data_IF_591495065424
#
_entry.id   IF_591495065424
#
_cell.length_a   1.000
_cell.length_b   1.000
_cell.length_c   1.000
_cell.angle_alpha   90.00
_cell.angle_beta   90.00
_cell.angle_gamma   90.00
#
_symmetry.space_group_name_H-M   'P 1'
#
loop_
_entity.id
_entity.type
_entity.pdbx_description
1 polymer ?
#
# COMPACT_ATOMS: atom_id res chain seq x y z
N UNK A 1 -25.57 16.20 -8.69
CA UNK A 1 -24.61 15.73 -9.55
C UNK A 1 -23.20 16.54 -8.75
N UNK A 2 -22.20 15.53 -8.06
CA UNK A 2 -20.96 15.92 -7.77
C UNK A 2 -20.09 15.67 -9.08
N UNK A 3 -19.80 17.20 -9.54
CA UNK A 3 -18.40 16.97 -10.87
C UNK A 3 -17.42 16.35 -10.05
N UNK A 4 -16.69 15.44 -10.78
CA UNK A 4 -15.76 14.76 -10.42
C UNK A 4 -14.38 15.75 -10.14
N UNK A 5 -13.74 15.86 -9.34
CA UNK A 5 -12.05 16.36 -9.12
C UNK A 5 -11.48 16.23 -10.65
N UNK A 6 -11.12 17.04 -11.17
CA UNK A 6 -10.19 17.42 -12.18
C UNK A 6 -8.76 16.89 -11.94
N UNK A 7 -8.77 15.28 -12.96
CA UNK A 7 -7.96 14.93 -12.48
C UNK A 7 -6.52 15.63 -12.81
N UNK A 8 -5.55 16.19 -11.87
CA UNK A 8 -4.44 17.28 -12.72
C UNK A 8 -3.53 15.93 -12.46
N UNK A 9 -2.82 16.18 -14.35
CA UNK A 9 -1.96 14.52 -14.78
C UNK A 9 -0.66 15.40 -14.38
N UNK A 10 -0.43 16.34 -13.89
CA UNK A 10 0.83 16.24 -13.08
C UNK A 10 1.15 15.45 -11.50
N UNK A 11 0.21 15.12 -10.98
CA UNK A 11 0.12 14.31 -9.71
C UNK A 11 -0.68 13.05 -9.53
N UNK A 12 0.49 12.16 -9.37
CA UNK A 12 0.42 10.75 -8.82
C UNK A 12 -0.19 10.90 -7.62
N UNK A 13 -1.35 10.41 -7.12
CA UNK A 13 -1.15 9.81 -5.50
C UNK A 13 -1.45 8.28 -5.84
N UNK A 14 -1.21 7.60 -4.67
CA UNK A 14 -0.87 6.05 -4.79
C UNK A 14 -1.32 5.68 -3.29
N UNK A 15 -2.41 4.80 -2.92
CA UNK A 15 -2.50 4.20 -1.77
C UNK A 15 -1.82 2.76 -1.93
N UNK A 16 -0.76 2.53 -1.28
CA UNK A 16 0.04 1.30 -1.07
C UNK A 16 -0.84 0.58 0.26
N UNK A 17 -1.14 -0.55 -0.10
CA UNK A 17 -1.22 -1.63 0.85
C UNK A 17 -0.71 -2.85 1.27
N UNK A 18 -0.13 -2.84 2.25
CA UNK A 18 0.38 -4.66 2.57
C UNK A 18 -0.38 -5.07 3.92
N UNK A 19 -0.92 -6.66 2.82
CA UNK A 19 -2.01 -6.96 3.98
C UNK A 19 -1.31 -8.16 4.49
N UNK A 20 -1.88 -8.33 6.05
CA UNK A 20 -1.55 -9.10 6.75
C UNK A 20 -2.32 -10.57 7.30
N UNK A 21 -2.56 -11.19 6.94
CA UNK A 21 -3.01 -12.72 7.43
C UNK A 21 -3.25 -12.36 9.07
N UNK A 22 -2.37 -12.02 9.73
CA UNK A 22 -2.19 -12.40 11.00
C UNK A 22 -1.48 -10.97 11.92
N UNK A 23 -0.81 -10.41 11.32
CA UNK A 23 -0.23 -9.24 11.79
C UNK A 23 -1.48 -8.05 11.63
N UNK A 24 -0.59 -7.08 11.40
CA UNK A 24 -1.56 -5.55 11.02
C UNK A 24 -1.71 -5.39 9.95
N UNK A 25 -2.39 -4.53 9.21
CA UNK A 25 -2.38 -4.48 7.61
C UNK A 25 -1.92 -3.33 7.64
N UNK A 26 -0.75 -2.92 6.79
CA UNK A 26 -0.22 -1.98 6.47
C UNK A 26 -0.89 -1.16 5.96
N UNK A 27 -0.84 0.56 5.74
CA UNK A 27 -1.20 1.57 4.44
C UNK A 27 -0.81 2.56 4.62
N UNK A 28 -0.04 3.57 3.13
CA UNK A 28 0.30 4.27 2.86
C UNK A 28 -0.39 4.94 1.64
N UNK A 29 -0.37 6.22 1.90
CA UNK A 29 -0.75 7.21 0.91
C UNK A 29 0.77 8.11 0.40
N UNK A 30 0.77 7.97 -0.51
CA UNK A 30 2.16 8.83 -1.12
C UNK A 30 1.60 9.30 -2.69
N UNK A 31 1.78 10.69 -2.78
CA UNK A 31 2.09 11.83 -3.66
C UNK A 31 3.17 11.78 -4.84
N UNK A 32 3.39 11.67 -5.61
CA UNK A 32 4.31 11.84 -6.93
C UNK A 32 3.98 12.89 -7.52
N UNK A 33 4.73 14.17 -7.27
CA UNK A 33 4.01 15.87 -8.12
C UNK A 33 5.83 15.97 -8.03
N UNK A 34 5.60 16.66 -9.85
CA UNK A 34 6.98 17.54 -10.00
C UNK A 34 8.32 16.64 -10.07
N UNK A 35 8.19 15.18 -10.27
CA UNK A 35 9.32 14.44 -9.66
C UNK A 35 10.02 13.83 -8.40
N UNK A 36 9.00 14.25 -7.48
CA UNK A 36 8.96 14.28 -5.97
C UNK A 36 7.97 13.51 -5.45
N UNK A 37 8.23 12.48 -4.73
CA UNK A 37 7.32 11.98 -4.16
C UNK A 37 7.25 12.63 -2.44
N UNK A 38 6.08 12.21 -2.54
CA UNK A 38 5.54 12.98 -0.69
C UNK A 38 4.67 12.11 -0.14
N UNK A 39 4.88 11.76 1.28
CA UNK A 39 4.44 10.75 2.18
C UNK A 39 2.75 11.85 2.37
N UNK A 40 1.39 11.57 2.28
CA UNK A 40 0.62 12.16 2.91
C UNK A 40 -0.37 11.40 3.83
N UNK A 41 -0.06 10.57 4.30
CA UNK A 41 -0.58 9.44 5.17
C UNK A 41 -0.23 7.84 5.26
N UNK A 42 0.23 7.82 6.68
CA UNK A 42 0.30 5.98 6.60
C UNK A 42 0.15 5.72 8.10
N UNK A 43 -0.05 4.19 8.56
CA UNK A 43 -0.28 3.61 9.57
C UNK A 43 -0.68 2.26 9.35
N UNK A 44 -1.11 1.32 10.28
CA UNK A 44 -1.33 -0.02 10.26
C UNK A 44 -2.91 -0.27 11.32
N UNK A 45 -3.47 -0.90 10.60
CA UNK A 45 -4.44 -1.51 11.28
C UNK A 45 -4.26 -2.88 12.16
N UNK A 46 -4.18 -2.57 13.48
CA UNK A 46 -3.61 -3.79 14.17
C UNK A 46 -4.52 -4.43 14.64
N UNK A 47 -4.89 -5.89 14.78
CA UNK A 47 -5.50 -6.76 14.98
C UNK A 47 -6.14 -6.23 16.35
N UNK A 48 -7.62 -6.07 16.87
CA UNK A 48 -8.16 -5.83 18.11
C UNK A 48 -7.86 -7.32 18.62
N UNK A 49 -7.84 -7.19 20.35
CA UNK A 49 -7.33 -8.22 20.74
C UNK A 49 -8.81 -9.25 20.50
N UNK A 50 -9.18 -9.44 19.78
CA UNK A 50 -10.40 -10.18 19.73
C UNK A 50 -10.19 -11.99 19.79
N UNK A 51 -11.22 -12.69 19.72
CA UNK A 51 -11.03 -14.29 19.33
C UNK A 51 -10.85 -14.09 17.65
N UNK A 52 -9.99 -15.80 17.21
CA UNK A 52 -10.36 -16.08 15.95
C UNK A 52 -11.45 -15.44 15.57
N UNK A 53 -12.68 -15.66 16.02
CA UNK A 53 -14.02 -15.73 15.78
C UNK A 53 -14.38 -14.29 15.48
N UNK A 54 -13.33 -13.43 15.06
CA UNK A 54 -13.67 -11.55 14.82
C UNK A 54 -13.03 -11.51 13.30
N UNK A 55 -12.24 -12.53 12.86
CA UNK A 55 -11.91 -12.15 11.35
C UNK A 55 -12.99 -11.33 10.23
N UNK A 56 -14.66 -11.55 10.47
CA UNK A 56 -15.32 -11.08 9.23
C UNK A 56 -15.01 -9.47 9.78
N UNK A 57 -15.39 -9.37 11.06
CA UNK A 57 -15.44 -7.76 11.67
C UNK A 57 -14.21 -7.53 11.28
N UNK A 58 -12.94 -7.94 11.15
CA UNK A 58 -11.84 -7.05 10.83
C UNK A 58 -11.65 -6.69 9.58
N UNK A 59 -12.58 -8.11 8.85
CA UNK A 59 -12.37 -7.28 6.82
C UNK A 59 -13.39 -6.00 7.03
N UNK A 60 -14.17 -6.65 7.66
CA UNK A 60 -14.84 -5.06 7.56
C UNK A 60 -14.65 -3.91 7.87
N UNK A 61 -13.55 -3.74 9.09
CA UNK A 61 -12.36 -3.10 9.11
C UNK A 61 -11.23 -2.75 8.08
N UNK A 62 -11.26 -3.60 7.44
CA UNK A 62 -10.10 -3.32 6.52
C UNK A 62 -10.99 -1.87 5.55
N UNK A 63 -11.70 -2.90 4.89
CA UNK A 63 -12.77 -2.27 3.88
C UNK A 63 -13.27 -0.88 4.41
N UNK A 64 -13.75 -0.81 5.38
CA UNK A 64 -14.25 1.02 5.83
C UNK A 64 -12.86 1.57 5.86
N UNK A 65 -11.94 1.29 6.21
CA UNK A 65 -11.02 2.31 6.20
C UNK A 65 -9.65 2.48 5.03
N UNK A 66 -10.38 1.69 3.97
CA UNK A 66 -9.39 1.59 2.57
C UNK A 66 -10.49 2.71 1.55
N UNK A 67 -11.33 2.63 2.26
CA UNK A 67 -12.80 3.04 1.41
C UNK A 67 -12.20 4.78 1.94
N UNK A 68 -12.33 5.09 3.36
CA UNK A 68 -12.14 6.25 3.96
C UNK A 68 -10.94 7.01 3.04
N UNK A 69 -10.02 6.02 2.96
CA UNK A 69 -8.10 6.64 2.15
C UNK A 69 -8.60 6.69 0.70
N UNK A 70 -9.37 6.30 0.15
CA UNK A 70 -10.03 6.72 -1.08
C UNK A 70 -10.64 7.78 -1.19
N UNK A 71 -12.06 8.07 -0.61
CA UNK A 71 -12.58 8.91 -0.05
C UNK A 71 -11.74 10.38 0.30
N UNK A 72 -10.64 10.25 0.96
CA UNK A 72 -9.69 11.60 1.75
C UNK A 72 -8.89 11.79 1.06
N UNK A 73 -8.24 11.22 0.39
CA UNK A 73 -6.91 11.40 -0.58
C UNK A 73 -6.96 11.48 -1.75
N UNK A 74 -8.25 10.69 -2.49
CA UNK A 74 -8.55 10.59 -4.05
C UNK A 74 -7.14 10.10 -4.65
N UNK A 75 -7.12 8.92 -4.39
CA UNK A 75 -5.84 8.11 -5.35
C UNK A 75 -6.02 7.93 -6.29
N UNK A 76 -4.54 8.03 -7.36
CA UNK A 76 -5.44 7.46 -9.10
C UNK A 76 -5.02 5.83 -9.36
N UNK A 77 -4.71 5.11 -8.22
CA UNK A 77 -4.28 3.56 -8.52
C UNK A 77 -3.79 3.26 -6.65
N UNK A 78 -4.33 1.98 -6.53
CA UNK A 78 -4.02 1.57 -5.59
C UNK A 78 -3.36 0.09 -5.62
N UNK A 79 -1.94 0.35 -4.94
CA UNK A 79 -0.78 -0.63 -4.98
C UNK A 79 -0.62 -1.70 -4.01
N UNK A 80 -0.42 -3.04 -4.07
CA UNK A 80 -0.84 -4.01 -3.27
C UNK A 80 0.39 -5.06 -3.30
N UNK A 81 0.88 -5.40 -1.80
CA UNK A 81 1.97 -6.47 -1.79
C UNK A 81 1.11 -7.92 -2.29
N UNK A 82 1.90 -8.54 -3.24
CA UNK A 82 1.64 -9.90 -3.76
C UNK A 82 2.23 -10.71 -2.79
N UNK A 83 0.99 -11.46 -2.31
CA UNK A 83 1.66 -13.11 -1.70
C UNK A 83 2.25 -13.80 -2.43
N UNK A 84 3.48 -14.20 -1.95
CA UNK A 84 4.05 -15.34 -2.57
C UNK A 84 4.97 -16.11 -1.72
N UNK A 85 4.74 -17.56 -1.96
CA UNK A 85 5.06 -18.69 -1.51
C UNK A 85 5.48 -19.04 0.14
N UNK A 86 5.63 -20.15 0.03
CA UNK A 86 5.65 -20.65 1.70
C UNK A 86 5.27 -20.62 2.81
N UNK A 87 3.42 -19.59 2.28
CA UNK A 87 3.07 -20.24 3.59
C UNK A 87 1.99 -21.25 3.87
N UNK A 88 2.12 -21.76 5.05
CA UNK A 88 1.06 -22.71 5.66
C UNK A 88 -0.46 -22.43 4.57
N UNK A 89 -0.92 -23.39 4.13
CA UNK A 89 -2.72 -23.62 3.68
C UNK A 89 -3.17 -21.75 4.19
N UNK A 90 -3.56 -22.35 5.66
CA UNK A 90 -4.54 -20.95 6.26
C UNK A 90 -3.87 -19.69 6.29
N UNK A 91 -2.52 -19.68 6.28
CA UNK A 91 -2.15 -18.51 6.38
C UNK A 91 -2.80 -17.86 5.02
N UNK A 92 -2.67 -18.24 3.49
CA UNK A 92 -2.52 -17.88 2.70
C UNK A 92 -4.08 -17.76 1.91
N UNK A 93 -5.07 -18.52 2.36
CA UNK A 93 -6.89 -18.56 2.41
C UNK A 93 -6.60 -17.19 3.25
N UNK A 94 -6.13 -16.75 4.70
CA UNK A 94 -6.25 -15.55 5.23
C UNK A 94 -5.93 -14.18 4.62
N UNK A 95 -4.91 -14.41 4.19
CA UNK A 95 -4.21 -13.29 3.22
C UNK A 95 -4.84 -13.20 1.93
N UNK A 96 -5.59 -14.02 0.99
CA UNK A 96 -6.03 -14.00 0.24
C UNK A 96 -7.47 -13.43 0.58
N UNK A 97 -8.17 -13.45 1.74
CA UNK A 97 -9.16 -12.96 2.10
C UNK A 97 -9.02 -11.10 2.35
N UNK A 98 -8.09 -11.19 2.82
CA UNK A 98 -8.01 -9.46 3.56
C UNK A 98 -7.50 -8.98 1.96
N UNK A 99 -6.86 -9.49 1.09
CA UNK A 99 -6.31 -8.81 -0.34
C UNK A 99 -7.97 -8.62 -1.37
N UNK A 100 -8.68 -9.63 -0.66
CA UNK A 100 -10.21 -9.59 -1.60
C UNK A 100 -11.03 -8.69 -1.35
N UNK A 101 -11.09 -8.47 -0.10
CA UNK A 101 -11.62 -6.97 0.53
C UNK A 101 -10.80 -5.55 -0.22
N UNK A 102 -9.70 -5.56 -0.17
CA UNK A 102 -9.27 -3.92 -0.47
C UNK A 102 -9.47 -4.24 -1.93
N UNK A 103 -8.98 -5.46 -2.52
CA UNK A 103 -9.51 -5.52 -4.04
C UNK A 103 -11.15 -4.46 -4.48
N UNK A 104 -11.76 -5.53 -3.55
CA UNK A 104 -13.70 -5.01 -3.56
C UNK A 104 -13.77 -3.19 -3.16
N UNK A 105 -12.74 -2.86 -2.06
CA UNK A 105 -12.66 -1.47 -2.01
C UNK A 105 -12.12 -0.71 -3.27
N UNK A 106 -11.52 -1.09 -3.77
CA UNK A 106 -10.88 -0.33 -4.96
C UNK A 106 -11.73 -0.46 -5.97
N UNK A 107 -12.08 -1.21 -6.29
CA UNK A 107 -13.30 -1.83 -7.51
C UNK A 107 -14.30 -0.80 -7.19
N UNK A 108 -15.00 -0.90 -6.30
CA UNK A 108 -16.13 -0.05 -5.87
C UNK A 108 -16.01 1.40 -6.00
N UNK A 109 -15.01 1.98 -5.96
CA UNK A 109 -14.48 2.93 -6.16
C UNK A 109 -13.96 3.82 -7.85
N UNK A 110 -13.42 2.49 -8.38
CA UNK A 110 -13.34 2.78 -9.75
C UNK A 110 -11.96 2.89 -9.87
N UNK A 111 -11.21 2.10 -9.14
CA UNK A 111 -9.34 2.35 -9.41
C UNK A 111 -9.11 1.07 -9.91
N UNK A 112 -7.79 1.35 -10.31
CA UNK A 112 -7.13 0.50 -11.01
C UNK A 112 -5.92 -0.07 -9.75
N UNK A 113 -5.88 -1.47 -9.30
CA UNK A 113 -5.00 -2.16 -8.74
C UNK A 113 -4.26 -2.91 -9.35
N UNK A 114 -2.36 -2.55 -8.81
CA UNK A 114 -1.39 -3.05 -9.05
C UNK A 114 -0.97 -4.13 -8.16
N UNK A 115 -0.45 -5.04 -8.22
CA UNK A 115 0.13 -5.54 -7.58
C UNK A 115 1.68 -6.17 -7.65
N UNK A 116 2.74 -5.77 -6.50
CA UNK A 116 4.18 -6.04 -6.43
C UNK A 116 4.19 -7.06 -5.41
N UNK A 117 5.37 -7.97 -5.86
CA UNK A 117 6.25 -8.75 -5.44
C UNK A 117 7.28 -8.22 -4.51
N UNK A 118 7.46 -8.73 -2.79
CA UNK A 118 7.90 -8.34 -1.98
C UNK A 118 9.72 -7.82 -3.10
N UNK A 119 10.08 -8.92 -3.63
CA UNK A 119 11.32 -9.08 -4.43
C UNK A 119 11.34 -7.65 -5.01
N UNK A 120 10.05 -7.71 -6.19
CA UNK A 120 10.27 -6.02 -6.39
C UNK A 120 10.19 -4.89 -6.23
N UNK A 121 9.64 -5.02 -5.10
CA UNK A 121 9.73 -3.38 -4.55
C UNK A 121 10.82 -3.39 -3.40
N UNK A 122 11.89 -4.33 -3.05
CA UNK A 122 13.07 -4.28 -2.84
C UNK A 122 13.96 -3.79 -3.80
N UNK A 123 13.91 -4.35 -4.71
CA UNK A 123 14.82 -4.09 -5.77
C UNK A 123 14.60 -2.79 -6.22
N UNK A 124 13.10 -2.18 -6.61
CA UNK A 124 12.95 -0.97 -6.57
C UNK A 124 12.99 0.41 -5.58
N UNK A 125 13.16 -0.54 -4.55
CA UNK A 125 13.86 1.04 -3.30
C UNK A 125 14.83 0.80 -3.22
N UNK A 126 14.99 -0.20 -2.50
CA UNK A 126 16.68 -0.57 -2.30
C UNK A 126 18.11 -0.57 -3.43
N UNK A 127 17.46 -1.34 -4.40
CA UNK A 127 18.27 -1.73 -5.54
C UNK A 127 18.80 -2.98 -5.87
N UNK A 128 18.31 -3.80 -4.57
CA UNK A 128 18.56 -5.21 -5.01
C UNK A 128 17.46 -6.24 -3.80
N UNK A 129 16.75 -7.46 -4.28
CA UNK A 129 16.03 -7.92 -3.77
C UNK A 129 16.35 -8.78 -2.28
N UNK A 130 17.47 -8.70 -2.03
CA UNK A 130 17.21 -8.99 -0.38
C UNK A 130 17.87 -8.26 0.58
N UNK A 131 17.22 -6.86 -0.19
CA UNK A 131 17.22 -5.92 1.35
C UNK A 131 16.40 -6.36 2.41
N UNK A 132 17.43 -6.54 3.54
CA UNK A 132 17.17 -6.45 5.06
C UNK A 132 15.66 -5.06 5.59
N UNK A 133 14.81 -5.65 6.87
CA UNK A 133 13.93 -5.01 7.01
C UNK A 133 14.27 -3.15 7.09
N UNK A 134 15.22 -3.45 8.16
CA UNK A 134 15.84 -1.99 8.36
C UNK A 134 16.64 -1.21 7.01
N UNK A 135 17.03 -1.91 6.34
CA UNK A 135 17.48 -1.14 4.93
C UNK A 135 16.41 -0.83 4.13
N UNK A 136 14.86 -0.89 4.11
CA UNK A 136 13.80 -0.67 3.37
C UNK A 136 13.26 0.10 4.32
N UNK A 137 13.12 0.33 5.83
CA UNK A 137 12.69 1.29 6.38
C UNK A 137 13.46 2.68 6.20
N UNK A 138 14.50 3.06 5.86
CA UNK A 138 15.87 3.62 6.11
C UNK A 138 15.48 4.31 5.12
N UNK A 139 15.10 3.42 3.60
CA UNK A 139 15.08 3.95 2.41
C UNK A 139 13.92 4.23 2.27
N UNK A 140 12.60 4.24 2.59
CA UNK A 140 11.88 4.92 2.53
C UNK A 140 11.74 6.26 3.53
N UNK A 141 12.34 6.30 4.23
CA UNK A 141 12.67 7.35 5.30
C UNK A 141 12.94 8.62 4.10
N UNK A 142 14.29 8.10 3.75
CA UNK A 142 15.07 9.04 2.99
C UNK A 142 14.47 9.51 1.79
N UNK A 143 13.51 8.06 0.86
CA UNK A 143 12.67 9.03 -0.54
C UNK A 143 11.95 9.83 -0.40
N UNK A 144 10.96 10.12 0.96
CA UNK A 144 10.08 10.41 1.43
C UNK A 144 10.46 11.94 2.36
N UNK A 145 11.63 11.86 3.00
CA UNK A 145 12.16 12.80 3.44
C UNK A 145 11.94 13.38 4.66
N UNK A 146 11.34 11.89 5.56
CA UNK A 146 10.63 11.87 6.76
C UNK A 146 11.88 12.20 8.02
N UNK A 147 11.33 12.55 8.81
CA UNK A 147 12.62 12.93 9.64
C UNK A 147 12.69 12.13 10.62
N UNK A 148 11.45 11.06 10.97
CA UNK A 148 12.02 9.53 11.62
C UNK A 148 11.17 8.45 10.56
N UNK A 149 11.83 7.64 10.70
CA UNK A 149 11.81 6.21 10.45
C UNK A 149 10.00 5.86 10.72
N UNK A 150 9.44 5.53 9.56
CA UNK A 150 8.07 5.78 9.21
C UNK A 150 7.50 3.82 10.04
N UNK A 151 6.86 4.43 11.68
CA UNK A 151 5.70 3.01 12.26
C UNK A 151 4.76 2.97 12.12
N UNK A 152 4.37 2.10 12.73
CA UNK A 152 5.09 0.56 12.83
C UNK A 152 5.59 0.20 11.39
N UNK A 153 6.48 -1.06 11.62
CA UNK A 153 7.02 -1.56 10.24
C UNK A 153 6.08 -2.04 9.16
N UNK A 154 4.50 -2.46 9.52
CA UNK A 154 3.64 -2.38 8.48
C UNK A 154 3.60 -1.49 7.58
N UNK A 155 3.21 -0.21 8.14
CA UNK A 155 3.03 0.95 7.43
C UNK A 155 4.45 1.37 6.88
N UNK A 156 5.50 1.04 6.92
CA UNK A 156 6.32 1.33 6.38
C UNK A 156 6.74 0.68 4.95
N UNK A 157 6.37 -0.91 4.90
CA UNK A 157 6.57 -1.70 4.12
C UNK A 157 5.01 -0.94 3.14
N UNK A 158 3.70 -0.53 3.13
CA UNK A 158 2.79 -0.18 2.58
C UNK A 158 3.27 1.12 1.91
N UNK A 159 4.41 1.97 2.22
CA UNK A 159 4.45 3.11 1.95
C UNK A 159 5.66 2.69 1.02
N UNK A 160 6.74 1.66 1.30
CA UNK A 160 7.28 1.10 -0.13
C UNK A 160 6.85 0.50 -1.27
N UNK A 161 5.33 -0.23 -1.19
CA UNK A 161 4.49 -0.74 -1.74
C UNK A 161 3.93 0.69 -2.92
N UNK A 162 3.44 1.78 -2.19
CA UNK A 162 3.23 3.01 -2.98
C UNK A 162 4.31 3.54 -4.04
N UNK A 163 5.34 4.04 -3.11
CA UNK A 163 6.95 4.28 -3.81
C UNK A 163 6.90 3.55 -5.12
N UNK A 164 7.01 1.84 -4.79
CA UNK A 164 7.10 1.44 -5.95
C UNK A 164 6.13 1.49 -7.02
N UNK A 165 5.03 1.46 -6.89
CA UNK A 165 4.61 2.17 -8.25
C UNK A 165 4.79 3.21 -9.09
N UNK A 166 4.78 4.77 -7.75
CA UNK A 166 4.90 5.61 -8.29
C UNK A 166 6.24 5.62 -9.37
N UNK A 167 7.20 5.05 -8.68
CA UNK A 167 8.67 5.36 -9.91
C UNK A 167 8.57 4.02 -10.93
N UNK A 168 7.47 3.21 -10.83
CA UNK A 168 7.35 2.34 -12.14
C UNK A 168 6.54 3.22 -13.39
N UNK A 169 5.57 4.05 -13.00
CA UNK A 169 4.86 4.59 -13.76
C UNK A 169 6.05 6.20 -14.13
N UNK A 170 6.45 6.62 -13.33
CA UNK A 170 7.38 7.29 -13.49
C UNK A 170 8.93 6.95 -14.73
N UNK A 171 8.96 5.61 -14.76
CA UNK A 171 9.60 4.91 -15.73
C UNK A 171 9.54 4.70 -17.09
N UNK A 172 7.66 4.27 -16.93
CA UNK A 172 6.78 4.27 -17.77
C UNK A 172 6.74 5.96 -18.62
N UNK A 173 6.25 6.86 -18.12
CA UNK A 173 6.07 8.23 -18.34
C UNK A 173 7.72 8.62 -19.70
N UNK A 174 8.80 8.26 -19.40
CA UNK A 174 9.76 8.76 -19.62
C UNK A 174 10.32 7.79 -20.88
N UNK A 175 8.91 7.03 -21.07
CA UNK A 175 9.92 6.07 -22.66
C UNK A 175 9.01 5.85 -23.61
N UNK A 176 7.76 6.71 -22.68
CA UNK A 176 6.74 7.15 -23.64
C UNK A 176 7.00 8.12 -24.64
#
# INVERSE_FOLDING_TARGET
MRSAPTRDRATLRVLGIDPAAAGATGYGVVELKAGRCRMLRFGALRRSNGSPADFPSRLREIHTIVGRLIEEFAPHAVAVESVFTALNMKTALRLAEVRGVVLLAAAEAGLPVHSYSPREVKLKIAGYGHADKHQMQQMVRAMLRMSETPEPADAADALAVALCHNYAEQARARIA
#
